data_IF_998089416283
#
_entry.id   IF_998089416283
#
_cell.length_a   1.000
_cell.length_b   1.000
_cell.length_c   1.000
_cell.angle_alpha   90.00
_cell.angle_beta   90.00
_cell.angle_gamma   90.00
#
_symmetry.space_group_name_H-M   'P 1'
#
loop_
_entity.id
_entity.type
_entity.pdbx_description
1 polymer ?
#
# COMPACT_ATOMS: atom_id res chain seq x y z
N UNK A 1 -18.52 2.75 20.28
CA UNK A 1 -17.57 2.03 21.22
C UNK A 1 -16.18 3.01 21.26
N UNK A 2 -15.34 2.32 22.55
CA UNK A 2 -13.84 3.30 22.90
C UNK A 2 -13.15 3.36 21.28
N UNK A 3 -12.75 1.87 20.76
CA UNK A 3 -11.95 1.64 20.09
C UNK A 3 -12.32 2.75 18.91
N UNK A 4 -13.52 3.30 18.28
CA UNK A 4 -13.75 3.98 17.35
C UNK A 4 -13.88 5.28 17.27
N UNK A 5 -13.59 5.57 19.02
CA UNK A 5 -13.47 6.93 19.21
C UNK A 5 -11.74 7.50 19.16
N UNK A 6 -11.02 5.94 19.64
CA UNK A 6 -9.50 6.20 19.75
C UNK A 6 -9.36 6.67 18.25
N UNK A 7 -9.91 5.80 17.17
CA UNK A 7 -10.03 6.34 15.66
C UNK A 7 -10.21 7.43 15.59
N UNK A 8 -10.94 7.99 15.30
CA UNK A 8 -11.49 8.99 14.92
C UNK A 8 -11.21 10.68 15.77
N UNK A 9 -10.55 10.39 16.84
CA UNK A 9 -9.87 11.44 17.60
C UNK A 9 -8.87 12.02 16.73
N UNK A 10 -9.13 13.89 16.38
CA UNK A 10 -7.84 14.10 15.75
C UNK A 10 -6.40 14.08 16.19
N UNK A 11 -5.84 13.90 17.56
CA UNK A 11 -4.97 14.28 18.93
C UNK A 11 -5.31 13.06 19.66
N UNK A 12 -4.62 12.13 20.37
CA UNK A 12 -4.55 11.08 21.73
C UNK A 12 -4.68 12.26 22.71
N UNK A 13 -4.29 13.96 22.57
CA UNK A 13 -4.56 14.52 23.86
C UNK A 13 -6.01 15.06 24.34
N UNK A 14 -6.95 15.15 23.15
CA UNK A 14 -7.96 15.06 22.95
C UNK A 14 -9.10 13.88 23.02
N UNK A 15 -8.43 12.87 23.76
CA UNK A 15 -9.06 11.65 23.98
C UNK A 15 -9.56 11.31 25.84
N UNK A 16 -10.75 11.49 25.72
CA UNK A 16 -11.59 11.18 26.93
C UNK A 16 -10.14 10.14 27.99
N UNK A 17 -9.95 10.82 29.15
CA UNK A 17 -9.32 9.85 30.34
C UNK A 17 -10.23 8.37 29.89
N UNK A 18 -11.06 7.95 30.03
CA UNK A 18 -11.75 6.55 30.16
C UNK A 18 -11.36 5.54 29.48
N UNK A 19 -11.16 6.35 27.40
CA UNK A 19 -10.17 5.84 26.63
C UNK A 19 -8.89 5.53 26.82
N UNK A 20 -7.90 6.00 27.01
CA UNK A 20 -6.32 5.97 27.94
C UNK A 20 -6.48 4.69 28.26
N UNK A 21 -6.71 4.16 28.61
CA UNK A 21 -6.19 2.57 29.58
C UNK A 21 -6.39 1.47 28.18
N UNK A 22 -7.44 1.66 27.23
CA UNK A 22 -7.57 1.44 25.62
C UNK A 22 -6.39 1.54 24.51
N UNK A 23 -6.06 2.26 25.19
CA UNK A 23 -5.39 3.16 24.06
C UNK A 23 -4.25 2.64 24.60
N UNK A 24 -3.85 2.98 25.85
CA UNK A 24 -2.31 1.98 26.38
C UNK A 24 -1.97 0.12 26.09
N UNK A 25 -3.33 0.00 25.93
CA UNK A 25 -3.01 -1.56 25.28
C UNK A 25 -3.02 -2.18 24.40
N UNK A 26 -3.99 -1.31 23.30
CA UNK A 26 -3.50 -1.46 21.75
C UNK A 26 -2.44 -0.89 20.90
N UNK A 27 -1.55 0.38 21.78
CA UNK A 27 -0.16 0.42 21.52
C UNK A 27 0.76 -0.65 22.16
N UNK A 28 0.75 -1.02 22.96
CA UNK A 28 1.16 -2.04 23.83
C UNK A 28 1.22 -3.59 22.77
N UNK A 29 0.16 -3.86 22.18
CA UNK A 29 -0.22 -5.00 21.92
C UNK A 29 0.23 -4.98 20.16
N UNK A 30 0.23 -4.21 20.13
CA UNK A 30 1.20 -3.52 18.48
C UNK A 30 3.15 -3.36 18.72
N UNK A 31 3.01 -2.91 19.93
CA UNK A 31 4.46 -3.17 20.16
C UNK A 31 5.21 -4.16 20.42
N UNK A 32 4.35 -4.90 20.90
CA UNK A 32 4.60 -6.78 20.95
C UNK A 32 4.61 -7.83 19.74
N UNK A 33 3.44 -7.44 19.17
CA UNK A 33 3.59 -7.86 17.71
C UNK A 33 4.67 -7.65 16.77
N UNK A 34 5.05 -6.44 16.84
CA UNK A 34 6.05 -5.96 16.07
C UNK A 34 7.70 -6.05 16.23
N UNK A 35 7.58 -6.79 17.85
CA UNK A 35 8.83 -7.05 18.25
C UNK A 35 8.82 -8.41 18.32
N UNK A 36 8.03 -9.47 18.15
CA UNK A 36 7.66 -10.84 17.57
C UNK A 36 8.00 -11.08 15.92
N UNK A 37 7.10 -10.17 15.31
CA UNK A 37 7.22 -10.20 13.85
C UNK A 37 8.69 -10.05 13.65
N UNK A 38 9.38 -8.73 14.13
CA UNK A 38 10.55 -8.31 14.02
C UNK A 38 11.60 -9.86 14.51
N UNK A 39 11.41 -10.25 15.41
CA UNK A 39 12.54 -11.78 15.28
C UNK A 39 12.12 -13.06 14.81
N UNK A 40 10.84 -13.39 14.57
CA UNK A 40 10.33 -14.19 13.87
C UNK A 40 10.80 -14.60 12.31
N UNK A 41 10.35 -13.53 11.73
CA UNK A 41 10.49 -13.23 10.18
C UNK A 41 11.69 -12.30 10.03
N UNK A 42 12.76 -12.71 10.89
CA UNK A 42 13.92 -11.77 10.43
C UNK A 42 14.90 -12.31 9.27
N UNK A 43 15.52 -13.12 9.00
CA UNK A 43 15.61 -13.50 8.00
C UNK A 43 15.16 -13.89 6.80
N UNK A 44 14.04 -14.19 7.09
CA UNK A 44 13.32 -14.45 5.81
C UNK A 44 12.90 -13.08 5.09
N UNK A 45 12.96 -12.19 5.65
CA UNK A 45 12.08 -10.82 4.95
C UNK A 45 13.68 -9.96 5.22
N UNK A 46 14.59 -10.33 5.28
CA UNK A 46 15.84 -9.05 5.66
C UNK A 46 15.46 -7.76 6.67
N UNK A 47 14.75 -8.09 7.37
CA UNK A 47 14.52 -6.83 8.45
C UNK A 47 15.92 -6.71 8.74
N UNK A 48 16.18 -5.54 8.87
CA UNK A 48 17.76 -4.67 9.84
C UNK A 48 17.00 -4.93 11.39
N UNK A 49 18.39 -4.79 11.90
CA UNK A 49 18.47 -5.16 13.39
C UNK A 49 18.05 -3.16 13.65
N UNK A 50 17.22 -3.21 14.58
CA UNK A 50 16.49 -2.04 15.31
C UNK A 50 17.66 -1.78 16.70
N UNK A 51 18.26 -0.47 16.67
CA UNK A 51 18.94 -0.68 17.54
C UNK A 51 18.66 0.02 19.02
N UNK A 52 17.67 -0.24 19.58
CA UNK A 52 16.88 0.31 20.91
C UNK A 52 16.33 -1.26 21.32
N UNK A 53 16.66 -0.98 22.99
CA UNK A 53 15.59 -2.22 23.87
C UNK A 53 14.12 -2.21 23.42
N UNK A 54 13.49 -0.90 23.04
CA UNK A 54 12.33 -0.40 22.12
C UNK A 54 12.46 -0.34 21.28
N UNK A 55 12.02 -1.01 20.43
CA UNK A 55 12.08 -1.25 18.91
C UNK A 55 10.49 -0.44 18.48
N UNK A 56 10.58 0.44 17.78
CA UNK A 56 9.18 1.03 17.06
C UNK A 56 9.60 0.41 15.95
N UNK A 57 8.18 1.05 14.83
CA UNK A 57 8.12 0.32 13.85
C UNK A 57 9.06 1.75 12.73
N UNK A 58 8.54 2.94 13.23
CA UNK A 58 8.90 4.34 12.78
C UNK A 58 10.62 3.87 12.71
N UNK A 59 11.09 3.50 13.41
CA UNK A 59 12.68 3.14 12.67
C UNK A 59 12.91 2.11 11.57
N UNK A 60 12.31 1.36 11.42
CA UNK A 60 12.19 0.72 10.14
C UNK A 60 11.55 1.45 8.87
N UNK A 61 10.95 2.88 9.12
CA UNK A 61 10.24 3.27 8.00
C UNK A 61 10.80 3.50 6.25
N UNK A 62 12.38 3.82 6.48
CA UNK A 62 13.23 4.34 5.41
C UNK A 62 13.00 2.98 4.27
N UNK A 63 13.45 1.96 5.62
CA UNK A 63 13.44 0.76 5.21
C UNK A 63 12.40 -0.21 4.27
N UNK A 64 10.89 0.04 5.01
CA UNK A 64 10.00 -0.30 4.42
C UNK A 64 9.30 0.16 3.28
N UNK A 65 9.45 1.50 3.15
CA UNK A 65 9.50 2.17 1.83
C UNK A 65 10.28 1.48 0.45
N UNK A 66 11.51 1.04 0.97
CA UNK A 66 12.20 0.19 0.11
C UNK A 66 11.75 -1.29 0.24
N UNK A 67 11.08 -2.10 0.65
CA UNK A 67 10.60 -3.35 1.11
C UNK A 67 9.47 -3.21 1.12
N UNK A 68 8.29 -2.90 0.22
CA UNK A 68 6.74 -2.93 0.39
C UNK A 68 6.41 -4.89 0.80
N UNK A 69 7.15 -5.37 0.29
CA UNK A 69 6.67 -7.04 0.57
C UNK A 69 6.30 -7.17 2.31
N UNK A 70 7.44 -6.55 2.82
CA UNK A 70 7.60 -6.33 3.94
C UNK A 70 7.02 -5.74 5.41
N UNK A 71 6.63 -4.42 4.28
CA UNK A 71 5.40 -3.38 4.26
C UNK A 71 4.34 -3.88 5.21
N UNK A 72 3.44 -4.77 3.80
CA UNK A 72 2.27 -5.45 3.43
C UNK A 72 2.32 -6.45 4.88
N UNK A 73 3.71 -7.52 4.70
CA UNK A 73 3.14 -8.37 6.09
C UNK A 73 3.47 -7.98 7.26
N UNK A 74 3.64 -6.75 7.61
CA UNK A 74 4.05 -6.31 8.70
C UNK A 74 2.58 -5.50 9.47
N UNK A 75 2.08 -5.10 8.14
CA UNK A 75 0.56 -4.35 8.47
C UNK A 75 -0.71 -5.82 8.79
N UNK A 76 -0.29 -6.64 8.53
CA UNK A 76 -1.35 -7.88 8.35
C UNK A 76 -0.59 -8.68 9.79
N UNK A 77 0.48 -8.74 10.34
CA UNK A 77 0.94 -9.16 11.62
C UNK A 77 0.53 -8.86 12.99
N UNK A 78 0.29 -6.56 12.66
CA UNK A 78 0.06 -5.82 13.76
C UNK A 78 -1.66 -6.08 14.00
N UNK A 79 -1.62 -6.36 15.48
CA UNK A 79 -3.66 -6.55 15.98
C UNK A 79 -4.13 -4.99 15.79
N UNK A 80 -3.54 -4.25 15.62
CA UNK A 80 -4.56 -2.50 15.76
C UNK A 80 -3.60 -1.93 14.74
N UNK A 81 -3.83 -1.97 13.20
CA UNK A 81 -2.94 -2.02 11.95
C UNK A 81 -3.58 0.00 11.72
N UNK A 82 -4.86 -0.09 12.14
CA UNK A 82 -5.48 1.24 11.78
C UNK A 82 -5.01 2.55 12.84
N UNK A 83 -4.74 1.69 14.23
CA UNK A 83 -4.01 2.42 14.89
C UNK A 83 -1.97 3.18 14.76
N UNK A 84 -1.74 1.94 14.04
CA UNK A 84 -0.56 2.05 13.94
C UNK A 84 0.01 3.03 12.45
N UNK A 85 -1.06 3.07 11.48
CA UNK A 85 -1.09 3.72 10.25
C UNK A 85 -1.63 4.99 10.64
N UNK A 86 -2.14 5.53 11.64
CA UNK A 86 -2.44 6.68 12.03
C UNK A 86 -1.55 7.97 12.72
N UNK A 87 -0.69 6.93 13.31
CA UNK A 87 0.73 7.63 13.67
C UNK A 87 1.54 8.18 12.62
N UNK A 88 1.13 7.63 11.23
CA UNK A 88 3.00 7.67 10.18
C UNK A 88 2.20 9.26 9.81
N UNK A 89 3.29 10.19 9.32
CA UNK A 89 3.00 11.36 8.50
C UNK A 89 2.16 10.93 7.04
N UNK A 90 1.54 11.63 6.64
CA UNK A 90 0.98 11.32 5.69
C UNK A 90 1.77 11.53 3.95
N UNK A 91 2.46 12.03 4.39
CA UNK A 91 3.80 11.85 3.06
C UNK A 91 4.09 10.48 2.99
N UNK A 92 4.51 9.46 4.46
CA UNK A 92 5.21 8.21 3.95
C UNK A 92 3.72 7.73 3.44
N UNK A 93 2.66 7.64 3.89
CA UNK A 93 1.46 7.08 3.50
C UNK A 93 1.14 7.05 2.07
N UNK A 94 0.96 8.61 1.31
CA UNK A 94 1.20 8.78 0.17
C UNK A 94 2.66 8.11 -0.47
N UNK A 95 3.44 7.97 -0.09
CA UNK A 95 5.07 7.19 -0.61
C UNK A 95 4.63 5.73 -0.91
N UNK A 96 4.05 4.97 0.01
CA UNK A 96 3.62 4.34 -0.08
C UNK A 96 2.38 3.36 -0.92
N UNK A 97 1.38 4.47 -1.23
CA UNK A 97 0.27 4.04 -2.05
C UNK A 97 0.22 4.34 -3.21
N UNK A 98 2.12 5.15 -4.00
CA UNK A 98 2.55 5.27 -5.35
C UNK A 98 2.83 3.93 -5.68
N UNK A 99 3.47 3.43 -4.82
CA UNK A 99 4.50 1.75 -4.83
C UNK A 99 3.70 1.00 -5.60
N UNK A 100 2.42 0.66 -4.35
CA UNK A 100 1.07 0.28 -4.51
C UNK A 100 0.50 0.15 -5.58
N UNK A 101 -0.07 1.60 -6.36
CA UNK A 101 -0.31 1.86 -7.31
C UNK A 101 0.56 1.53 -8.58
N UNK A 102 1.58 1.43 -8.55
CA UNK A 102 2.64 0.71 -9.46
C UNK A 102 2.68 -0.73 -9.69
N UNK A 103 2.80 -1.32 -8.05
CA UNK A 103 2.79 -2.62 -8.19
C UNK A 103 1.36 -3.27 -9.08
N UNK A 104 0.06 -2.76 -8.77
CA UNK A 104 -0.88 -2.93 -9.32
C UNK A 104 -0.91 -2.86 -10.85
N UNK A 105 -0.64 -1.74 -11.52
CA UNK A 105 -0.55 -1.10 -12.75
C UNK A 105 0.52 -2.13 -13.77
N UNK A 106 1.44 -2.85 -13.46
CA UNK A 106 2.49 -3.33 -13.69
C UNK A 106 1.47 -4.78 -14.15
N UNK A 107 1.45 -5.53 -12.35
CA UNK A 107 0.76 -6.80 -12.57
C UNK A 107 0.06 -6.66 -13.82
N UNK A 108 -1.05 -5.37 -14.03
CA UNK A 108 -2.26 -5.23 -15.03
C UNK A 108 -1.68 -5.72 -16.19
N UNK A 109 -0.58 -5.00 -16.86
CA UNK A 109 0.13 -4.93 -17.87
C UNK A 109 0.51 -6.17 -18.27
N UNK A 110 1.44 -7.30 -17.05
CA UNK A 110 1.82 -8.43 -17.65
C UNK A 110 0.57 -9.20 -18.13
N UNK A 111 -1.03 -9.17 -16.82
CA UNK A 111 -2.03 -10.20 -17.25
C UNK A 111 -2.38 -10.20 -18.54
N UNK A 112 -2.30 -8.69 -18.69
CA UNK A 112 -3.11 -8.21 -20.15
C UNK A 112 -2.08 -8.67 -21.79
N UNK A 113 -0.54 -8.57 -21.07
CA UNK A 113 0.29 -9.37 -22.19
C UNK A 113 0.21 -10.82 -22.37
N UNK A 114 -0.07 -11.70 -20.78
CA UNK A 114 0.10 -12.70 -21.04
C UNK A 114 -1.40 -13.36 -21.29
N UNK A 115 -2.54 -12.78 -21.21
CA UNK A 115 -4.00 -13.15 -21.73
C UNK A 115 -3.99 -13.30 -23.48
N UNK A 116 -4.01 -14.87 -23.19
CA UNK A 116 -4.24 -15.39 -25.02
C UNK A 116 -5.33 -15.05 -25.66
N UNK A 117 -6.62 -14.61 -25.00
CA UNK A 117 -7.73 -14.31 -25.56
C UNK A 117 -7.89 -12.41 -26.31
N UNK A 118 -6.86 -11.75 -25.42
CA UNK A 118 -6.72 -10.17 -26.16
C UNK A 118 -6.08 -10.70 -27.62
N UNK A 119 -6.05 -9.27 -27.95
CA UNK A 119 -5.80 -8.80 -29.30
C UNK A 119 -4.30 -8.62 -29.45
N UNK A 120 -3.47 -9.52 -30.51
CA UNK A 120 -1.92 -9.04 -30.04
C UNK A 120 -1.66 -7.93 -30.14
N UNK A 121 -1.72 -6.88 -30.53
CA UNK A 121 -1.49 -6.01 -30.90
C UNK A 121 -1.43 -5.08 -28.89
N UNK A 122 -2.73 -5.67 -28.42
CA UNK A 122 -2.69 -4.96 -26.89
C UNK A 122 -1.66 -5.69 -26.18
N UNK A 123 -1.49 -7.01 -26.38
CA UNK A 123 -0.70 -7.81 -26.03
C UNK A 123 0.87 -7.65 -25.67
N UNK A 124 1.18 -7.48 -27.02
CA UNK A 124 2.32 -6.59 -27.50
C UNK A 124 2.92 -5.15 -27.13
N UNK A 125 1.39 -4.10 -27.16
CA UNK A 125 1.94 -2.94 -26.33
C UNK A 125 2.00 -2.72 -24.74
N UNK A 126 0.83 -3.77 -24.14
CA UNK A 126 1.05 -3.46 -22.81
C UNK A 126 2.54 -4.39 -21.97
N UNK A 127 3.30 -5.24 -23.40
CA UNK A 127 4.70 -5.56 -22.68
C UNK A 127 5.73 -4.67 -23.39
N UNK A 128 5.49 -4.11 -24.17
CA UNK A 128 6.40 -3.18 -24.25
C UNK A 128 6.50 -1.68 -23.45
N UNK A 129 5.60 -1.56 -22.83
CA UNK A 129 4.92 -0.70 -21.77
C UNK A 129 6.03 -1.13 -20.69
N UNK A 130 5.51 -2.38 -20.22
CA UNK A 130 6.11 -2.80 -18.71
C UNK A 130 7.71 -3.08 -18.92
N UNK A 131 8.03 -3.37 -20.39
CA UNK A 131 9.43 -3.53 -20.47
C UNK A 131 10.13 -1.93 -20.35
N UNK A 132 9.42 -0.59 -21.05
CA UNK A 132 9.64 0.62 -20.76
C UNK A 132 9.99 1.11 -19.19
N UNK A 133 8.86 0.62 -18.39
CA UNK A 133 8.88 1.05 -17.28
C UNK A 133 10.15 0.47 -16.14
N UNK A 134 10.67 -0.88 -16.90
CA UNK A 134 11.69 -1.93 -16.19
C UNK A 134 12.79 -1.46 -16.75
N UNK A 135 13.05 -0.26 -17.53
CA UNK A 135 14.06 -0.08 -18.51
C UNK A 135 15.52 0.46 -17.58
N UNK A 136 16.69 -0.41 -17.79
CA UNK A 136 17.80 -0.06 -16.56
C UNK A 136 18.11 1.59 -16.99
N UNK A 137 18.59 2.10 -15.33
CA UNK A 137 18.56 3.42 -14.73
C UNK A 137 17.34 4.44 -15.11
N UNK A 138 16.36 3.77 -15.33
CA UNK A 138 14.84 4.52 -15.19
C UNK A 138 14.83 4.66 -13.23
N UNK A 139 14.41 6.05 -13.22
CA UNK A 139 14.25 6.37 -11.69
C UNK A 139 13.29 6.18 -11.62
N UNK A 140 12.87 5.20 -9.92
CA UNK A 140 11.35 4.92 -9.72
C UNK A 140 10.43 5.66 -9.57
N UNK A 141 10.49 7.36 -9.88
CA UNK A 141 9.45 8.27 -9.93
C UNK A 141 8.85 8.30 -11.20
N UNK A 142 9.84 8.13 -12.46
CA UNK A 142 10.09 8.30 -13.67
C UNK A 142 9.18 7.06 -13.64
N UNK A 143 9.53 5.53 -13.48
CA UNK A 143 9.11 4.21 -13.70
C UNK A 143 7.46 4.80 -13.22
N UNK A 144 7.60 5.26 -12.11
CA UNK A 144 5.97 5.32 -11.35
C UNK A 144 4.81 6.44 -12.38
N UNK A 145 5.64 7.47 -13.02
CA UNK A 145 5.23 8.29 -14.28
C UNK A 145 4.77 8.32 -15.49
N UNK A 146 5.84 6.91 -15.83
CA UNK A 146 5.30 6.31 -16.94
C UNK A 146 4.32 5.11 -17.06
N UNK A 147 4.16 4.48 -15.68
CA UNK A 147 2.76 3.50 -15.70
C UNK A 147 1.48 4.07 -15.48
N UNK A 148 2.02 5.21 -14.66
CA UNK A 148 0.49 5.91 -14.83
C UNK A 148 -0.19 6.54 -15.97
N UNK A 149 0.72 6.92 -17.19
CA UNK A 149 0.59 7.26 -18.16
C UNK A 149 -0.98 7.49 -18.35
N UNK A 150 -1.88 8.58 -18.55
CA UNK A 150 -3.28 8.57 -18.81
C UNK A 150 -3.59 8.70 -20.42
N UNK A 151 -2.86 9.07 -21.37
CA UNK A 151 -2.52 8.88 -22.85
C UNK A 151 -2.73 7.60 -22.59
N UNK A 152 -1.76 6.43 -22.36
CA UNK A 152 -1.13 4.96 -22.55
C UNK A 152 -2.54 4.66 -22.34
N UNK A 153 -3.24 4.64 -21.40
CA UNK A 153 -4.41 3.74 -20.40
C UNK A 153 -5.39 4.39 -21.34
N UNK A 154 -5.69 5.38 -21.68
CA UNK A 154 -6.75 5.33 -22.61
C UNK A 154 -6.43 4.88 -24.17
N UNK A 155 -4.88 4.91 -24.92
CA UNK A 155 -4.83 4.52 -26.19
C UNK A 155 -4.95 2.87 -25.88
N UNK A 156 -4.77 2.21 -24.93
CA UNK A 156 -5.26 0.57 -24.57
C UNK A 156 -6.95 0.63 -24.68
N UNK A 157 -7.68 1.42 -23.93
CA UNK A 157 -9.33 0.91 -24.48
C UNK A 157 -9.42 0.68 -25.35
N UNK A 158 -8.25 1.45 -26.64
CA UNK A 158 -9.30 1.15 -27.96
C UNK A 158 -9.49 -0.83 -28.18
N UNK A 159 -8.44 -1.54 -27.78
CA UNK A 159 -8.72 -3.16 -27.92
C UNK A 159 -8.61 -3.75 -26.78
N UNK A 160 -9.24 -3.37 -25.46
CA UNK A 160 -9.81 -3.85 -24.41
C UNK A 160 -10.48 -2.99 -23.49
N UNK A 161 -11.80 -3.52 -22.78
CA UNK A 161 -12.61 -2.90 -21.60
C UNK A 161 -11.78 -1.86 -20.64
N UNK A 162 -12.03 -0.81 -20.92
CA UNK A 162 -12.18 0.45 -19.64
C UNK A 162 -11.46 -0.43 -18.09
N UNK A 163 -12.52 -1.64 -17.80
CA UNK A 163 -12.42 -2.03 -16.46
C UNK A 163 -11.10 -3.25 -16.30
N UNK A 164 -10.87 -3.54 -17.51
CA UNK A 164 -9.15 -4.05 -17.71
C UNK A 164 -7.88 -3.09 -16.79
N UNK A 165 -8.09 -2.18 -17.01
CA UNK A 165 -7.27 -1.25 -16.86
C UNK A 165 -7.04 -0.63 -15.31
N UNK A 166 -5.98 0.25 -15.36
CA UNK A 166 -5.79 0.41 -13.43
C UNK A 166 -5.25 1.58 -13.73
N UNK A 167 -5.66 2.25 -14.77
CA UNK A 167 -5.48 4.04 -14.60
C UNK A 167 -6.47 4.38 -13.42
N UNK A 168 -6.51 5.64 -12.93
CA UNK A 168 -6.83 6.65 -12.15
C UNK A 168 -8.10 7.19 -12.63
N UNK A 169 -9.20 7.05 -12.21
CA UNK A 169 -10.26 7.63 -12.26
C UNK A 169 -10.44 9.21 -12.30
N UNK A 170 -10.59 9.93 -13.40
CA UNK A 170 -10.71 11.60 -13.50
C UNK A 170 -11.05 12.28 -12.62
N UNK A 171 -12.07 11.58 -11.77
CA UNK A 171 -12.48 12.70 -10.61
C UNK A 171 -12.11 11.95 -9.21
N UNK A 172 -11.14 11.40 -9.13
CA UNK A 172 -10.27 11.04 -7.93
C UNK A 172 -9.09 11.70 -7.82
N UNK A 173 -8.92 12.20 -6.79
CA UNK A 173 -7.48 12.99 -6.88
C UNK A 173 -6.16 12.43 -6.68
N UNK A 174 -5.14 12.88 -6.93
CA UNK A 174 -4.11 11.87 -6.74
C UNK A 174 -3.91 11.07 -5.40
N UNK A 175 -4.04 11.97 -4.22
CA UNK A 175 -3.99 11.83 -3.15
C UNK A 175 -4.72 11.07 -2.91
N UNK A 176 -6.10 10.92 -2.73
CA UNK A 176 -7.19 9.65 -2.16
C UNK A 176 -6.76 8.80 -3.33
N UNK A 177 -5.96 8.82 -4.91
CA UNK A 177 -5.45 7.38 -5.45
C UNK A 177 -4.55 6.96 -4.61
N UNK A 178 -3.74 7.08 -3.99
CA UNK A 178 -2.71 6.88 -3.36
C UNK A 178 -3.02 6.12 -1.83
N UNK A 179 -3.89 6.82 -1.51
CA UNK A 179 -4.40 6.47 0.04
C UNK A 179 -5.25 5.29 -0.30
N UNK A 180 -6.53 4.85 -1.55
CA UNK A 180 -7.28 3.95 -1.40
C UNK A 180 -6.19 2.71 -2.13
N UNK A 181 -5.19 2.69 -2.07
CA UNK A 181 -4.30 1.48 -2.57
C UNK A 181 -3.32 0.89 -1.63
N UNK A 182 -3.46 2.31 0.10
CA UNK A 182 -3.11 1.84 1.18
C UNK A 182 -4.26 0.74 1.99
N UNK A 183 -5.55 1.26 1.66
CA UNK A 183 -6.37 0.86 2.30
C UNK A 183 -6.79 -0.59 3.18
N UNK A 184 -6.59 -1.53 1.70
CA UNK A 184 -6.82 -2.57 1.68
C UNK A 184 -5.51 -3.37 2.89
N UNK A 185 -4.26 -2.81 3.26
CA UNK A 185 -3.57 -3.24 4.23
C UNK A 185 -3.90 -2.69 5.33
N UNK A 186 -4.53 -2.08 5.52
CA UNK A 186 -4.85 -1.17 7.11
C UNK A 186 -6.19 -1.13 7.69
N UNK A 187 -6.61 -1.69 7.10
CA UNK A 187 -8.60 -1.89 7.51
C UNK A 187 -9.00 -3.86 7.35
N UNK A 188 -9.14 -4.16 8.74
CA UNK A 188 -9.38 -5.12 8.95
C UNK A 188 -10.47 -5.49 8.31
N UNK A 189 -11.29 -4.51 8.09
CA UNK A 189 -12.72 -5.24 7.52
C UNK A 189 -12.69 -4.73 5.69
N UNK A 190 -11.40 -4.57 5.73
CA UNK A 190 -11.63 -4.22 4.02
C UNK A 190 -12.02 -5.29 2.90
N UNK A 191 -12.19 -6.52 3.16
CA UNK A 191 -12.85 -7.57 2.80
C UNK A 191 -14.14 -7.54 2.84
N UNK A 192 -14.91 -6.72 4.30
CA UNK A 192 -16.38 -6.63 4.03
C UNK A 192 -17.29 -5.22 3.38
N UNK A 193 -15.71 -4.45 2.49
CA UNK A 193 -15.89 -2.95 1.80
C UNK A 193 -16.74 -3.86 0.78
N UNK A 194 -17.51 -2.86 -0.41
CA UNK A 194 -17.98 -3.07 -1.55
C UNK A 194 -16.38 -2.79 -2.37
N UNK A 195 -15.71 -1.69 -2.11
CA UNK A 195 -14.39 -2.33 -2.71
C UNK A 195 -13.49 -3.40 -2.21
N UNK A 196 -13.01 -3.59 -1.15
CA UNK A 196 -12.40 -5.11 -1.22
C UNK A 196 -13.58 -5.88 -1.59
N UNK A 197 -14.59 -6.27 -1.70
CA UNK A 197 -15.12 -7.76 -2.19
C UNK A 197 -15.05 -7.66 -3.84
N UNK A 198 -14.48 -6.77 -4.59
CA UNK A 198 -14.34 -6.19 -6.15
C UNK A 198 -12.75 -6.54 -6.53
N UNK A 199 -11.89 -7.35 -5.37
CA UNK A 199 -10.53 -7.36 -5.47
C UNK A 199 -10.64 -8.49 -6.23
#
# INVERSE_FOLDING_TARGET
MAYARILQAADVALLDSADRPLLVLMQTSNREAFVKWSNTHRELLGIPVTRKRRAEVSELHPWLMDNYVAMRHLHAYLPYVELEIKSWPIALIIKWGKAEVFCEQMAALLRISGDMEQKNEARKYCSEWHDACMAPGLSTTAAQALAQSPDRWKRLEHWIPASCGRARPPDISDLEWNVLHVLSYVIDEWVMTPMGRAQ
#
